data_IF_908802287907
#
_entry.id   IF_908802287907
#
_cell.length_a   1.000
_cell.length_b   1.000
_cell.length_c   1.000
_cell.angle_alpha   90.00
_cell.angle_beta   90.00
_cell.angle_gamma   90.00
#
_symmetry.space_group_name_H-M   'P 1'
#
loop_
_entity.id
_entity.type
_entity.pdbx_description
1 polymer ?
#
# COMPACT_ATOMS: atom_id res chain seq x y z
N UNK A 1 17.45 -39.43 21.92
CA UNK A 1 18.85 -38.41 21.36
C UNK A 1 18.03 -36.92 21.37
N UNK A 2 18.17 -36.08 21.54
CA UNK A 2 17.88 -34.87 20.92
C UNK A 2 18.47 -34.39 19.94
N UNK A 3 18.54 -34.56 18.43
CA UNK A 3 19.77 -34.17 17.40
C UNK A 3 20.08 -32.58 17.82
N UNK A 4 21.22 -32.55 17.17
CA UNK A 4 21.73 -31.09 17.67
C UNK A 4 21.07 -30.27 16.45
N UNK A 5 21.12 -30.91 15.41
CA UNK A 5 19.88 -30.51 14.33
C UNK A 5 18.53 -29.73 15.17
N UNK A 6 18.08 -30.32 15.65
CA UNK A 6 16.80 -30.16 16.05
C UNK A 6 16.93 -28.62 17.10
N UNK A 7 17.69 -29.14 18.15
CA UNK A 7 18.03 -27.93 19.19
C UNK A 7 19.08 -26.23 17.91
N UNK A 8 19.69 -26.76 16.78
CA UNK A 8 19.61 -25.77 16.34
C UNK A 8 18.70 -25.31 15.16
N UNK A 9 18.20 -25.59 14.75
CA UNK A 9 17.07 -24.87 14.24
C UNK A 9 15.87 -24.06 14.96
N UNK A 10 15.26 -24.94 16.18
CA UNK A 10 14.93 -24.20 17.08
C UNK A 10 15.80 -22.75 17.51
N UNK A 11 16.49 -22.71 17.81
CA UNK A 11 17.47 -21.72 17.96
C UNK A 11 17.37 -20.17 16.94
N UNK A 12 17.24 -20.83 15.62
CA UNK A 12 17.71 -20.19 14.34
C UNK A 12 16.30 -19.79 14.27
N UNK A 13 14.95 -20.22 14.71
CA UNK A 13 13.44 -19.95 14.33
C UNK A 13 13.31 -18.54 15.52
N UNK A 14 13.92 -18.78 16.83
CA UNK A 14 13.86 -18.14 17.75
C UNK A 14 14.57 -16.96 17.42
N UNK A 15 15.80 -16.90 16.62
CA UNK A 15 16.38 -15.81 16.27
C UNK A 15 15.91 -15.22 14.92
N UNK A 16 15.37 -15.83 14.12
CA UNK A 16 14.56 -14.96 12.74
C UNK A 16 13.19 -14.55 13.78
N UNK A 17 12.66 -14.96 14.46
CA UNK A 17 11.20 -14.30 15.19
C UNK A 17 11.55 -12.91 15.59
N UNK A 18 12.91 -12.89 16.88
CA UNK A 18 13.77 -11.95 17.48
C UNK A 18 14.21 -10.81 16.45
N UNK A 19 14.65 -11.08 15.35
CA UNK A 19 14.93 -10.37 13.67
C UNK A 19 13.64 -9.62 13.90
N UNK A 20 12.76 -10.21 13.91
CA UNK A 20 11.16 -9.61 13.37
C UNK A 20 10.32 -9.05 13.78
N UNK A 21 10.66 -9.12 15.46
CA UNK A 21 10.26 -8.00 16.15
C UNK A 21 10.79 -6.94 16.67
N UNK A 22 12.34 -7.26 16.19
CA UNK A 22 13.08 -6.15 16.11
C UNK A 22 12.68 -5.15 14.65
N UNK A 23 12.99 -5.85 13.83
CA UNK A 23 12.42 -4.94 12.39
C UNK A 23 10.74 -4.24 12.67
N UNK A 24 10.19 -4.84 13.36
CA UNK A 24 8.62 -4.17 13.55
C UNK A 24 8.95 -2.83 14.89
N UNK A 25 9.66 -3.27 16.08
CA UNK A 25 9.56 -2.04 16.83
C UNK A 25 10.74 -0.98 15.60
N UNK A 26 11.39 -1.17 14.86
CA UNK A 26 12.24 -0.15 14.55
C UNK A 26 11.52 0.13 13.15
N UNK A 27 10.53 -0.19 12.64
CA UNK A 27 9.39 0.56 11.49
C UNK A 27 8.53 1.14 12.52
N UNK A 28 7.88 0.84 13.92
CA UNK A 28 7.27 1.90 14.55
C UNK A 28 8.02 2.34 15.32
N UNK A 29 8.97 2.82 15.25
CA UNK A 29 9.84 4.08 16.03
C UNK A 29 9.79 4.50 14.98
N UNK A 30 10.59 4.16 13.86
CA UNK A 30 11.07 4.89 12.29
C UNK A 30 9.67 5.35 12.13
N UNK A 31 8.46 4.97 11.91
CA UNK A 31 6.46 5.76 11.80
C UNK A 31 6.98 7.13 12.56
N UNK A 32 7.59 7.72 13.67
CA UNK A 32 7.14 8.55 14.49
C UNK A 32 8.09 9.63 14.19
N UNK A 33 9.24 8.88 13.51
CA UNK A 33 10.45 10.02 13.06
C UNK A 33 9.85 10.95 11.89
N UNK A 34 9.87 12.14 11.78
CA UNK A 34 9.38 12.88 10.54
C UNK A 34 10.45 12.84 9.54
N UNK A 35 10.10 12.27 8.41
CA UNK A 35 11.38 12.11 7.31
C UNK A 35 11.66 10.27 7.37
N UNK A 36 11.28 9.08 8.08
CA UNK A 36 11.35 7.93 7.74
C UNK A 36 10.43 6.82 7.90
N UNK A 37 9.26 7.50 7.68
CA UNK A 37 7.99 6.82 7.47
C UNK A 37 8.48 6.25 6.19
N UNK A 38 9.07 6.34 5.06
CA UNK A 38 9.64 5.79 3.58
C UNK A 38 10.41 4.48 3.87
N UNK A 39 10.82 4.41 5.06
CA UNK A 39 11.42 2.96 5.43
C UNK A 39 10.66 2.32 6.34
N UNK A 40 9.72 2.72 7.46
CA UNK A 40 8.66 1.61 8.01
C UNK A 40 8.31 0.82 6.76
N UNK A 41 7.41 2.08 5.55
CA UNK A 41 6.84 1.16 4.77
C UNK A 41 7.74 0.50 4.03
N UNK A 42 8.86 0.23 4.08
CA UNK A 42 9.68 -0.99 3.25
C UNK A 42 9.78 -2.45 4.04
N UNK A 43 9.85 -2.07 5.80
CA UNK A 43 9.80 -3.25 6.35
C UNK A 43 8.23 -3.92 6.55
N UNK A 44 7.04 -3.26 6.78
CA UNK A 44 5.83 -3.57 6.52
C UNK A 44 4.65 -2.83 6.67
N UNK A 45 4.22 -3.01 5.14
CA UNK A 45 3.27 -1.97 4.40
C UNK A 45 1.68 -2.34 5.18
N UNK A 46 1.28 -3.45 5.92
CA UNK A 46 0.14 -3.90 6.44
C UNK A 46 0.25 -2.98 7.56
N UNK A 47 1.20 -2.73 7.74
CA UNK A 47 1.06 -1.38 9.10
C UNK A 47 1.04 -0.30 9.28
N UNK A 48 1.03 0.02 7.91
CA UNK A 48 0.67 1.68 7.35
C UNK A 48 -0.39 1.59 6.44
N UNK A 49 -0.55 0.72 5.62
CA UNK A 49 -1.62 0.83 4.96
C UNK A 49 -3.48 0.07 5.34
N UNK A 50 -4.44 1.04 5.16
CA UNK A 50 -5.84 0.42 6.03
C UNK A 50 -6.17 -0.58 4.59
N UNK A 51 -7.15 -1.26 4.87
CA UNK A 51 -7.60 -1.95 3.95
C UNK A 51 -8.01 -1.30 2.86
N UNK A 52 -8.57 -0.31 2.85
CA UNK A 52 -9.67 0.75 1.99
C UNK A 52 -7.88 0.51 0.80
N UNK A 53 -7.14 1.46 1.49
CA UNK A 53 -5.34 1.68 0.45
C UNK A 53 -5.24 0.47 -0.75
N UNK A 54 -4.85 -0.89 0.44
CA UNK A 54 -5.02 -1.85 -0.05
C UNK A 54 -5.97 -2.74 -1.29
N UNK A 55 -7.45 -2.09 -1.26
CA UNK A 55 -8.21 -1.85 -2.07
C UNK A 55 -8.01 -1.52 -3.46
N UNK A 56 -7.70 -0.32 -2.93
CA UNK A 56 -7.73 0.52 -4.17
C UNK A 56 -6.41 0.32 -4.94
N UNK A 57 -5.31 -0.24 -4.97
CA UNK A 57 -4.31 -0.71 -5.60
C UNK A 57 -4.71 -1.95 -5.82
N UNK A 58 -5.25 -2.74 -5.21
CA UNK A 58 -5.84 -4.03 -5.83
C UNK A 58 -6.72 -3.97 -7.64
N UNK A 59 -7.72 -2.86 -6.94
CA UNK A 59 -9.10 -2.11 -7.90
C UNK A 59 -7.96 -2.15 -9.44
N UNK A 60 -6.61 -1.30 -9.24
CA UNK A 60 -6.34 -0.93 -10.33
C UNK A 60 -5.73 -2.32 -10.84
N UNK A 61 -5.11 -3.08 -10.66
CA UNK A 61 -4.35 -4.55 -11.02
C UNK A 61 -5.96 -4.98 -11.80
N UNK A 62 -6.83 -4.91 -10.70
CA UNK A 62 -8.04 -5.59 -12.35
C UNK A 62 -8.43 -5.07 -12.92
N UNK A 63 -8.34 -3.40 -12.25
CA UNK A 63 -8.98 -2.59 -13.85
C UNK A 63 -8.53 -2.94 -15.12
N UNK A 64 -6.89 -3.24 -14.73
CA UNK A 64 -5.86 -3.15 -15.89
C UNK A 64 -5.23 -1.78 -16.28
N UNK A 65 -5.80 -0.74 -16.00
CA UNK A 65 -5.68 0.75 -15.50
C UNK A 65 -4.56 1.63 -15.43
N UNK A 66 -3.72 2.15 -16.08
CA UNK A 66 -3.02 2.64 -15.66
C UNK A 66 -3.07 4.58 -14.68
N UNK A 67 -4.21 5.27 -15.10
CA UNK A 67 -4.68 5.97 -15.04
C UNK A 67 -5.79 6.12 -13.74
N UNK A 68 -6.03 6.61 -13.38
CA UNK A 68 -7.59 7.06 -12.22
C UNK A 68 -7.79 8.77 -12.27
N UNK A 69 -9.05 9.49 -12.77
CA UNK A 69 -9.32 10.29 -12.67
C UNK A 69 -10.41 10.89 -11.54
N UNK A 70 -10.18 11.69 -10.72
CA UNK A 70 -11.33 12.37 -9.23
C UNK A 70 -12.30 13.11 -10.38
N UNK A 71 -13.24 13.42 -10.44
CA UNK A 71 -14.55 13.97 -11.02
C UNK A 71 -15.31 14.41 -9.87
N UNK A 72 -15.01 15.53 -9.56
CA UNK A 72 -16.27 16.82 -8.62
C UNK A 72 -17.63 17.08 -9.36
N UNK A 73 -18.49 15.57 -9.09
CA UNK A 73 -19.58 16.74 -9.47
C UNK A 73 -20.74 17.78 -8.38
N UNK A 74 -21.92 17.96 -8.76
CA UNK A 74 -22.94 17.98 -7.91
C UNK A 74 -23.34 16.94 -6.62
N UNK A 75 -22.95 15.85 -7.80
CA UNK A 75 -23.32 14.56 -6.06
C UNK A 75 -21.91 13.75 -5.57
N UNK A 76 -21.89 12.79 -5.65
CA UNK A 76 -20.91 11.84 -4.84
C UNK A 76 -19.80 12.22 -5.82
N UNK A 77 -18.24 12.26 -5.16
CA UNK A 77 -16.99 12.15 -5.98
C UNK A 77 -16.80 11.01 -6.66
N UNK A 78 -16.71 10.96 -7.86
CA UNK A 78 -16.33 9.78 -8.93
C UNK A 78 -14.90 9.80 -9.06
N UNK A 79 -14.59 8.65 -9.24
CA UNK A 79 -13.07 7.86 -9.73
C UNK A 79 -13.17 6.77 -10.45
N UNK A 80 -12.53 7.34 -11.54
CA UNK A 80 -13.09 6.61 -12.91
C UNK A 80 -11.55 6.13 -13.49
N UNK A 81 -11.41 4.72 -13.70
CA UNK A 81 -10.08 4.13 -15.04
C UNK A 81 -9.91 5.14 -15.90
N UNK A 82 -9.11 5.62 -16.22
CA UNK A 82 -9.06 6.55 -17.76
C UNK A 82 -8.90 5.33 -18.64
N UNK A 83 -7.79 4.51 -18.49
CA UNK A 83 -6.98 3.47 -19.49
C UNK A 83 -7.45 1.76 -18.98
N UNK A 84 -8.03 1.85 -17.96
CA UNK A 84 -8.85 0.28 -17.87
C UNK A 84 -10.24 0.40 -17.45
N UNK A 85 -10.82 -1.12 -17.25
CA UNK A 85 -12.24 -1.01 -16.73
C UNK A 85 -13.10 -0.56 -15.38
N UNK A 86 -14.19 0.30 -15.62
CA UNK A 86 -15.06 0.43 -14.54
C UNK A 86 -14.21 2.24 -13.53
N UNK A 87 -15.20 1.88 -12.17
CA UNK A 87 -14.80 2.84 -11.54
C UNK A 87 -13.84 2.13 -10.14
N UNK A 88 -13.49 3.07 -9.50
CA UNK A 88 -13.34 2.70 -7.91
C UNK A 88 -14.28 2.32 -7.51
N UNK A 89 -14.69 1.37 -5.92
CA UNK A 89 -15.66 1.28 -5.72
C UNK A 89 -14.84 1.57 -3.94
N UNK A 90 -15.46 2.40 -3.27
CA UNK A 90 -14.97 3.00 -1.76
C UNK A 90 -16.30 2.56 -0.87
N UNK A 91 -15.52 1.72 -0.12
CA UNK A 91 -16.13 1.01 1.23
C UNK A 91 -16.28 2.65 2.33
N UNK A 92 -15.22 3.37 2.89
CA UNK A 92 -15.57 3.78 3.65
C UNK A 92 -14.89 5.78 2.87
N UNK A 93 -16.03 6.18 2.18
CA UNK A 93 -15.72 7.51 1.87
C UNK A 93 -15.27 8.93 2.55
N UNK A 94 -15.58 8.50 3.88
CA UNK A 94 -14.61 9.90 4.64
C UNK A 94 -13.22 9.77 4.49
N UNK A 95 -12.53 8.52 4.63
CA UNK A 95 -11.21 8.24 4.74
C UNK A 95 -10.72 8.22 3.09
N UNK A 96 -11.03 8.29 1.99
CA UNK A 96 -10.60 8.50 0.81
C UNK A 96 -9.66 9.36 0.28
N UNK A 97 -9.77 10.46 1.22
CA UNK A 97 -8.71 11.83 0.93
C UNK A 97 -7.55 11.01 1.62
N UNK A 98 -7.26 10.31 2.90
CA UNK A 98 -6.07 9.99 3.38
C UNK A 98 -5.94 9.13 2.75
N UNK A 99 -6.41 8.22 2.53
CA UNK A 99 -5.73 6.64 1.66
C UNK A 99 -5.02 7.29 0.76
N UNK A 100 -5.50 8.00 -0.46
CA UNK A 100 -5.08 8.41 -1.36
C UNK A 100 -4.14 9.17 -1.24
N UNK A 101 -3.89 10.23 -0.09
CA UNK A 101 -2.66 11.14 0.16
C UNK A 101 -1.24 10.00 1.10
N UNK A 102 -1.78 8.76 1.23
CA UNK A 102 -0.85 8.11 2.03
C UNK A 102 -0.03 6.72 0.95
N UNK A 103 -0.83 6.65 -0.45
CA UNK A 103 -0.49 6.41 -1.21
C UNK A 103 0.40 7.17 -2.11
N UNK A 104 -0.31 8.33 -2.50
CA UNK A 104 0.90 9.03 -3.25
C UNK A 104 2.40 9.36 -2.28
N UNK A 105 2.13 9.85 -0.80
CA UNK A 105 3.62 9.52 -0.39
C UNK A 105 4.58 8.93 -0.11
N UNK A 106 3.72 7.65 -0.15
CA UNK A 106 4.63 5.79 -0.30
C UNK A 106 5.00 6.00 -1.88
N UNK A 107 5.19 6.95 -2.78
CA UNK A 107 5.22 6.92 -4.19
C UNK A 107 4.39 5.70 -4.57
N UNK A 108 2.97 4.93 -4.33
CA UNK A 108 2.60 3.99 -4.79
C UNK A 108 1.30 4.63 -5.89
N UNK A 109 1.21 6.06 -5.71
CA UNK A 109 0.64 6.56 -6.42
C UNK A 109 1.45 7.75 -7.00
N UNK A 110 0.94 8.62 -7.98
CA UNK A 110 1.72 10.07 -8.48
C UNK A 110 0.43 10.83 -8.65
N UNK A 111 0.23 11.79 -7.78
CA UNK A 111 -0.54 12.90 -8.08
C UNK A 111 0.07 13.34 -9.93
N UNK A 112 -1.40 13.93 -10.53
CA UNK A 112 -1.23 14.75 -11.85
C UNK A 112 -2.62 15.56 -11.94
N UNK A 113 -2.25 16.28 -12.96
CA UNK A 113 -3.54 17.39 -13.43
C UNK A 113 -3.92 16.66 -15.02
N UNK A 114 -5.21 16.43 -15.05
CA UNK A 114 -5.48 16.97 -16.46
C UNK A 114 -5.67 18.15 -16.98
N UNK A 115 -6.15 18.52 -18.47
CA UNK A 115 -5.97 19.74 -19.06
C UNK A 115 -7.18 20.78 -17.76
N UNK A 116 -7.96 19.96 -17.60
CA UNK A 116 -9.26 21.24 -16.66
C UNK A 116 -8.89 21.35 -15.27
N UNK A 117 -7.79 20.81 -14.91
CA UNK A 117 -7.35 21.18 -13.41
C UNK A 117 -8.09 19.95 -12.56
N UNK A 118 -8.28 18.46 -13.47
CA UNK A 118 -8.92 17.14 -12.25
C UNK A 118 -8.06 16.66 -11.71
N UNK A 119 -7.79 15.92 -10.95
CA UNK A 119 -7.17 15.56 -10.56
C UNK A 119 -7.14 14.14 -11.09
N UNK A 120 -5.36 13.79 -11.15
CA UNK A 120 -5.32 12.54 -11.44
C UNK A 120 -4.56 11.71 -10.75
N UNK A 121 -4.97 10.07 -10.71
CA UNK A 121 -3.87 9.06 -9.69
C UNK A 121 -3.51 8.23 -10.76
N UNK A 122 -1.98 8.20 -10.44
CA UNK A 122 -1.40 7.51 -11.62
C UNK A 122 -0.37 6.22 -10.95
N UNK A 123 -0.96 4.83 -11.57
CA UNK A 123 -0.29 3.85 -10.73
C UNK A 123 0.95 3.61 -10.98
N UNK A 124 2.07 2.64 -10.18
CA UNK A 124 3.50 3.33 -10.07
C UNK A 124 3.51 2.02 -10.05
N UNK A 125 4.75 1.39 -10.89
CA UNK A 125 5.31 -0.07 -10.54
C UNK A 125 5.38 -0.61 -9.06
N UNK A 126 5.59 0.38 -8.10
CA UNK A 126 5.73 -0.10 -6.82
C UNK A 126 4.93 -0.47 -6.30
N UNK A 127 3.23 -0.09 -6.25
CA UNK A 127 2.14 -0.41 -6.21
C UNK A 127 2.01 -1.77 -6.58
N UNK A 128 2.51 -2.14 -7.82
CA UNK A 128 1.86 -3.45 -8.54
C UNK A 128 2.96 -4.61 -7.92
N UNK A 129 3.74 -3.91 -7.62
CA UNK A 129 5.06 -5.12 -6.88
C UNK A 129 4.26 -5.51 -5.73
N UNK A 130 3.99 -4.45 -5.09
CA UNK A 130 3.25 -4.79 -3.18
C UNK A 130 1.88 -5.32 -3.71
N UNK A 131 1.31 -5.16 -4.60
CA UNK A 131 0.15 -5.99 -4.34
C UNK A 131 0.55 -7.07 -5.43
N UNK A 132 1.59 -7.38 -6.11
CA UNK A 132 1.78 -8.88 -6.63
C UNK A 132 2.56 -9.99 -5.08
N UNK A 133 3.12 -8.75 -4.16
CA UNK A 133 3.78 -9.39 -2.67
C UNK A 133 2.54 -10.09 -1.83
N UNK A 134 1.63 -8.83 -1.41
CA UNK A 134 0.17 -9.66 -0.81
C UNK A 134 -0.50 -10.64 -0.96
N UNK A 135 -0.64 -10.71 -2.70
CA UNK A 135 -1.40 -12.06 -2.97
C UNK A 135 -0.27 -13.25 -3.11
N UNK A 136 0.80 -13.78 -3.01
CA UNK A 136 1.71 -14.40 -2.74
C UNK A 136 1.96 -14.92 -1.46
N UNK A 137 1.69 -13.88 -0.40
CA UNK A 137 1.40 -14.51 0.94
C UNK A 137 0.57 -14.68 1.43
N UNK A 138 -0.65 -14.78 0.48
CA UNK A 138 -1.98 -15.33 1.04
C UNK A 138 -2.35 -16.86 0.71
#
# INVERSE_FOLDING_TARGET
>A
TISIKALLNEDREVLLSRIGELDNALAAYASNLEGFSGLASAINPEVVLSSQAISILRQFEVSGGSKMIQLKSLGPVQYLFLDGNGQLEIEEPRFIEDDINILIELGLLRHDYNSNGESIYVYTRAASKLVGSIENDS
#
